data_IF_231151894405
#
_entry.id   IF_231151894405
#
_cell.length_a   1.000
_cell.length_b   1.000
_cell.length_c   1.000
_cell.angle_alpha   90.00
_cell.angle_beta   90.00
_cell.angle_gamma   90.00
#
_symmetry.space_group_name_H-M   'P 1'
#
loop_
_entity.id
_entity.type
_entity.pdbx_description
1 polymer ?
#
# COMPACT_ATOMS: atom_id res chain seq x y z
N UNK A 1 10.60 3.21 -16.25
CA UNK A 1 10.75 4.49 -14.67
C UNK A 1 9.29 4.41 -14.31
N UNK A 2 7.66 3.62 -14.83
CA UNK A 2 7.14 3.54 -15.12
C UNK A 2 7.18 2.02 -14.45
N UNK A 3 7.95 1.26 -14.45
CA UNK A 3 8.11 -0.09 -13.91
C UNK A 3 8.09 -0.54 -13.01
N UNK A 4 9.00 0.49 -12.27
CA UNK A 4 9.00 0.24 -10.34
C UNK A 4 7.77 0.66 -9.55
N UNK A 5 6.51 1.44 -10.00
CA UNK A 5 5.07 1.65 -9.17
C UNK A 5 4.82 0.64 -9.68
N UNK A 6 4.35 0.11 -10.79
CA UNK A 6 3.65 -1.59 -11.04
C UNK A 6 3.96 -2.18 -10.28
N UNK A 7 5.09 -2.31 -10.24
CA UNK A 7 5.97 -4.00 -9.94
C UNK A 7 5.56 -3.79 -7.92
N UNK A 8 5.93 -2.47 -7.19
CA UNK A 8 5.35 -2.57 -6.05
C UNK A 8 3.99 -2.54 -5.63
N UNK A 9 2.90 -2.33 -6.45
CA UNK A 9 1.29 -2.78 -6.67
C UNK A 9 0.87 -4.42 -7.16
N UNK A 10 2.41 -4.61 -7.87
CA UNK A 10 2.10 -5.82 -7.95
C UNK A 10 1.76 -7.42 -7.07
N UNK A 11 3.28 -6.84 -6.23
CA UNK A 11 4.18 -7.37 -5.05
C UNK A 11 3.00 -7.48 -4.19
N UNK A 12 2.58 -6.22 -3.78
CA UNK A 12 1.08 -5.71 -2.47
C UNK A 12 -0.07 -6.63 -2.71
N UNK A 13 -0.15 -6.73 -4.20
CA UNK A 13 -1.69 -7.27 -4.83
C UNK A 13 -1.20 -8.63 -4.38
N UNK A 14 -0.07 -9.55 -5.25
CA UNK A 14 -0.38 -10.76 -4.90
C UNK A 14 0.32 -11.50 -3.65
N UNK A 15 0.46 -10.83 -2.72
CA UNK A 15 0.96 -11.14 -0.90
C UNK A 15 -0.42 -10.98 -0.47
N UNK A 16 -1.18 -10.43 -0.55
CA UNK A 16 -2.94 -9.83 0.24
C UNK A 16 -4.38 -11.03 -0.68
N UNK A 17 -3.90 -10.94 -2.19
CA UNK A 17 -5.14 -11.66 -2.88
C UNK A 17 -5.80 -13.04 -2.15
N UNK A 18 -3.78 -13.51 -1.67
CA UNK A 18 -4.50 -14.79 -1.23
C UNK A 18 -5.76 -14.83 -0.13
N UNK A 19 -5.45 -14.02 0.94
CA UNK A 19 -6.80 -13.47 2.11
C UNK A 19 -7.52 -12.78 2.24
N UNK A 20 -7.39 -11.67 1.47
CA UNK A 20 -8.08 -10.46 1.31
C UNK A 20 -8.58 -9.89 0.12
N UNK A 21 -10.03 -9.68 -0.24
CA UNK A 21 -10.13 -8.96 -1.05
C UNK A 21 -10.19 -7.51 -1.30
N UNK A 22 -8.97 -7.59 -2.79
CA UNK A 22 -8.37 -5.82 -3.11
C UNK A 22 -9.33 -5.42 -4.39
N UNK A 23 -10.04 -4.46 -4.20
CA UNK A 23 -10.47 -3.38 -5.23
C UNK A 23 -9.73 -1.98 -5.42
N UNK A 24 -9.41 -1.30 -6.67
CA UNK A 24 -9.00 -0.10 -6.94
C UNK A 24 -10.02 0.95 -6.22
N UNK A 25 -9.50 2.34 -6.57
CA UNK A 25 -10.17 3.00 -5.60
C UNK A 25 -9.68 4.50 -6.64
N UNK A 26 -10.42 5.45 -6.30
CA UNK A 26 -10.49 6.30 -7.10
C UNK A 26 -9.08 7.88 -6.36
N UNK A 27 -8.57 6.91 -4.66
CA UNK A 27 -8.04 7.84 -3.89
C UNK A 27 -7.39 6.85 -3.21
N UNK A 28 -6.38 6.88 -3.55
CA UNK A 28 -5.30 5.11 -2.73
C UNK A 28 -5.15 4.26 -3.84
N UNK A 29 -4.66 3.67 -3.74
CA UNK A 29 -4.04 2.35 -5.10
C UNK A 29 -4.97 1.21 -4.72
N UNK A 30 -5.26 0.81 -3.98
CA UNK A 30 -5.74 -0.74 -3.41
C UNK A 30 -7.21 -0.44 -1.93
N UNK A 31 -7.96 -0.71 -1.95
CA UNK A 31 -8.96 -0.89 -1.23
C UNK A 31 -9.13 -2.58 -0.34
N UNK A 32 -8.71 -2.68 0.62
CA UNK A 32 -8.66 -3.64 1.36
C UNK A 32 -9.82 -4.72 1.93
N UNK A 33 -10.35 -5.48 1.86
CA UNK A 33 -11.56 -5.51 2.84
C UNK A 33 -12.68 -5.07 2.66
N UNK A 34 -13.29 -3.77 1.75
CA UNK A 34 -14.13 -2.49 1.98
C UNK A 34 -13.13 -1.63 3.18
N UNK A 35 -12.35 -1.78 3.81
CA UNK A 35 -12.17 -1.03 5.22
C UNK A 35 -10.71 -0.04 4.94
N UNK A 36 -10.12 -0.73 4.40
CA UNK A 36 -8.32 -0.05 4.78
C UNK A 36 -8.13 0.34 3.13
N UNK A 37 -7.78 1.79 3.17
CA UNK A 37 -7.42 2.06 1.90
C UNK A 37 -6.05 2.10 1.94
N UNK A 38 -5.32 1.70 1.08
CA UNK A 38 -3.85 1.57 0.83
C UNK A 38 -3.07 2.57 -0.16
N UNK A 39 -2.05 3.13 -0.23
CA UNK A 39 -1.15 3.95 -1.04
C UNK A 39 0.26 3.54 -1.12
N UNK A 40 0.47 3.18 -2.30
CA UNK A 40 2.00 2.43 -2.45
C UNK A 40 2.55 3.31 -3.37
N UNK A 41 3.87 3.50 -2.73
CA UNK A 41 5.24 4.20 -2.85
C UNK A 41 6.08 4.22 -2.30
N UNK A 42 7.31 4.81 -3.14
CA UNK A 42 8.83 4.65 -2.62
C UNK A 42 8.82 5.60 -1.61
N UNK A 43 10.23 5.83 -0.72
CA UNK A 43 10.47 6.42 0.86
C UNK A 43 10.03 8.09 0.54
N UNK A 44 9.65 8.33 -0.43
CA UNK A 44 9.51 9.88 -0.54
C UNK A 44 7.86 10.10 -0.28
N UNK A 45 6.81 9.18 -0.36
CA UNK A 45 5.72 9.10 -0.66
C UNK A 45 5.23 9.65 0.65
N UNK A 46 4.09 10.54 0.40
CA UNK A 46 3.32 11.61 1.60
C UNK A 46 2.31 11.05 0.98
N UNK A 47 1.18 11.62 2.48
CA UNK A 47 0.18 11.48 2.79
C UNK A 47 -0.76 12.33 2.02
N UNK A 48 -0.50 12.50 0.89
CA UNK A 48 -1.08 13.51 0.01
C UNK A 48 -2.77 13.10 -0.85
N UNK A 49 -3.03 11.72 -1.36
CA UNK A 49 -4.12 11.13 -1.82
C UNK A 49 -4.93 10.52 -0.90
N UNK A 50 -4.48 10.38 0.29
CA UNK A 50 -4.82 10.01 1.85
C UNK A 50 -5.79 10.65 2.59
N UNK A 51 -4.97 11.81 2.44
CA UNK A 51 -5.00 12.40 4.14
C UNK A 51 -6.10 12.46 4.83
N UNK A 52 -7.65 12.74 4.01
CA UNK A 52 -8.61 12.62 4.59
C UNK A 52 -9.69 11.41 4.54
N UNK A 53 -8.74 10.39 3.97
CA UNK A 53 -9.66 9.08 4.12
C UNK A 53 -9.70 8.28 5.74
N UNK A 54 -10.30 7.73 6.85
CA UNK A 54 -9.97 7.14 7.91
C UNK A 54 -9.55 5.74 6.62
N UNK A 55 -8.81 5.27 8.49
CA UNK A 55 -8.34 4.03 7.99
C UNK A 55 -7.45 3.97 6.77
N UNK A 56 -6.66 4.47 6.19
CA UNK A 56 -5.51 4.91 5.33
C UNK A 56 -4.21 4.73 6.09
N UNK A 57 -3.87 3.62 5.37
CA UNK A 57 -2.18 3.93 4.72
C UNK A 57 -1.34 3.75 3.52
N UNK A 58 0.32 4.13 4.36
CA UNK A 58 1.01 3.82 3.20
C UNK A 58 2.03 2.97 3.18
N UNK A 59 1.70 2.02 2.23
CA UNK A 59 3.15 0.85 1.78
C UNK A 59 4.09 1.64 1.18
N UNK A 60 4.96 1.71 1.94
CA UNK A 60 6.71 2.14 1.53
C UNK A 60 7.84 1.34 1.20
N UNK A 61 7.92 1.52 0.31
CA UNK A 61 9.43 0.89 -0.39
C UNK A 61 10.85 1.75 -0.18
N UNK A 62 11.83 1.16 0.32
CA UNK A 62 13.19 1.81 0.68
C UNK A 62 12.98 2.21 2.17
N UNK A 63 12.41 1.85 2.73
CA UNK A 63 12.16 1.85 4.16
C UNK A 63 12.53 0.36 5.61
N UNK A 64 13.21 0.29 6.56
CA UNK A 64 12.95 -0.51 7.82
C UNK A 64 12.38 -0.30 8.69
N UNK A 65 11.64 0.85 8.89
CA UNK A 65 10.83 1.11 10.27
C UNK A 65 9.44 2.05 9.86
N UNK A 66 8.74 1.47 10.33
CA UNK A 66 7.33 2.53 9.69
C UNK A 66 7.10 3.23 10.70
N UNK A 67 6.16 4.32 10.69
CA UNK A 67 5.96 5.47 11.52
C UNK A 67 4.29 5.94 11.00
N UNK A 68 3.81 5.64 12.16
CA UNK A 68 2.28 6.53 12.24
C UNK A 68 1.83 5.27 11.34
N UNK A 69 0.75 5.53 10.03
CA UNK A 69 0.16 4.56 8.67
C UNK A 69 1.18 4.87 8.05
N UNK A 70 2.25 4.87 7.92
CA UNK A 70 3.54 4.34 6.85
C UNK A 70 3.76 2.91 7.41
N UNK A 71 3.49 2.14 6.50
CA UNK A 71 4.09 0.63 6.69
C UNK A 71 5.05 0.38 5.82
N UNK A 72 6.03 -0.59 6.13
CA UNK A 72 7.62 -0.86 5.10
C UNK A 72 6.62 -1.95 4.23
N UNK A 73 7.20 -1.63 2.95
CA UNK A 73 6.59 -2.58 2.21
C UNK A 73 6.73 -3.46 2.01
N UNK A 74 8.05 -4.35 2.17
CA UNK A 74 8.71 -5.36 2.50
C UNK A 74 7.90 -6.57 3.70
N UNK A 75 7.53 -5.52 4.59
CA UNK A 75 6.11 -6.86 5.44
C UNK A 75 5.47 -7.57 5.23
N UNK A 76 4.94 -7.12 3.97
CA UNK A 76 3.53 -7.66 3.40
C UNK A 76 4.23 -8.95 2.48
N UNK A 77 5.28 -9.13 2.49
CA UNK A 77 6.26 -10.45 2.23
C UNK A 77 5.88 -11.66 3.11
N UNK A 78 5.03 -11.43 4.14
CA UNK A 78 5.30 -12.36 4.88
C UNK A 78 3.35 -13.23 5.17
N UNK A 79 2.70 -12.57 4.38
CA UNK A 79 1.21 -12.85 4.58
C UNK A 79 0.63 -13.41 3.39
N UNK A 80 1.53 -14.65 2.90
CA UNK A 80 0.88 -15.66 2.06
C UNK A 80 0.08 -16.51 2.59
#
# INVERSE_FOLDING_TARGET
NSDIGTKRETFFASMLEVGHTLHYVQKGDFLINEKYTVEIGGKNKGYGQIKDIPDAFIAVDGIETGFANKIPLWLFGFLY
#
